data_IF_485273260014
#
_entry.id   IF_485273260014
#
_cell.length_a   1.000
_cell.length_b   1.000
_cell.length_c   1.000
_cell.angle_alpha   90.00
_cell.angle_beta   90.00
_cell.angle_gamma   90.00
#
_symmetry.space_group_name_H-M   'P 1'
#
loop_
_entity.id
_entity.type
_entity.pdbx_description
1 polymer ?
#
# COMPACT_ATOMS: atom_id res chain seq x y z
N UNK A 1 4.22 0.74 -4.63
CA UNK A 1 3.74 -0.45 -4.52
C UNK A 1 3.76 -1.43 -3.50
N UNK A 2 4.78 -0.65 -1.95
CA UNK A 2 4.63 -1.43 -0.82
C UNK A 2 3.52 -1.40 0.09
N UNK A 3 2.25 -0.84 0.45
CA UNK A 3 1.23 -0.88 0.96
C UNK A 3 0.17 -2.30 0.41
N UNK A 4 -0.03 -1.89 -1.13
CA UNK A 4 -0.45 -2.93 -1.66
C UNK A 4 -0.13 -4.21 -1.81
N UNK A 5 1.42 -4.11 -1.56
CA UNK A 5 1.82 -5.69 -1.74
C UNK A 5 1.70 -6.35 -0.46
N UNK A 6 2.26 -5.43 0.83
CA UNK A 6 2.00 -6.09 2.48
C UNK A 6 0.44 -6.22 2.67
N UNK A 7 -0.54 -5.60 1.96
CA UNK A 7 -1.40 -6.36 1.81
C UNK A 7 -1.99 -7.32 1.17
N UNK A 8 -1.32 -7.55 0.25
CA UNK A 8 -1.31 -9.19 -0.58
C UNK A 8 -0.71 -10.11 0.53
N UNK A 9 0.20 -9.70 0.84
CA UNK A 9 0.57 -10.58 1.48
C UNK A 9 0.16 -11.11 2.79
N UNK A 10 -0.09 -10.08 3.67
CA UNK A 10 -1.28 -10.59 4.92
C UNK A 10 -1.90 -11.28 4.40
N UNK A 11 -2.85 -10.75 3.50
CA UNK A 11 -4.24 -11.68 2.97
C UNK A 11 -3.78 -13.02 2.76
N UNK A 12 -2.77 -13.53 2.12
CA UNK A 12 -2.07 -14.94 1.60
C UNK A 12 -1.93 -15.38 2.99
N UNK A 13 -1.53 -14.68 3.79
CA UNK A 13 -0.56 -15.31 5.24
C UNK A 13 -1.87 -15.24 6.03
N UNK A 14 -3.21 -14.82 6.20
CA UNK A 14 -4.20 -15.23 6.86
C UNK A 14 -4.92 -16.47 6.32
N UNK A 15 -5.27 -16.31 4.91
CA UNK A 15 -5.88 -17.55 4.47
C UNK A 15 -5.03 -19.03 4.74
N UNK A 16 -3.31 -18.90 4.69
CA UNK A 16 -2.78 -20.43 5.44
C UNK A 16 -2.81 -20.05 7.00
N UNK A 17 -4.00 -19.65 7.58
CA UNK A 17 -4.24 -19.83 9.14
C UNK A 17 -3.08 -19.66 9.73
N UNK A 18 -2.50 -18.05 9.11
CA UNK A 18 -1.04 -17.13 10.32
C UNK A 18 -2.14 -15.95 11.19
N UNK A 19 -1.25 -15.83 11.89
CA UNK A 19 -1.46 -14.87 12.80
C UNK A 19 -0.83 -13.99 12.49
N UNK A 20 -0.86 -12.70 11.13
CA UNK A 20 -0.18 -11.56 11.13
C UNK A 20 -0.21 -10.53 11.77
N UNK A 21 1.00 -10.28 12.03
CA UNK A 21 1.40 -8.79 12.28
C UNK A 21 1.49 -8.08 11.41
N UNK A 22 1.73 -6.79 11.41
CA UNK A 22 2.52 -5.39 10.63
C UNK A 22 2.71 -4.69 11.39
N UNK A 23 4.73 -4.59 10.98
CA UNK A 23 4.87 -3.67 11.95
C UNK A 23 5.77 -2.26 10.58
N UNK A 24 5.13 -0.62 11.20
CA UNK A 24 5.53 0.30 10.35
C UNK A 24 6.05 0.80 11.18
N UNK A 25 6.36 2.13 10.37
CA UNK A 25 7.23 3.56 11.10
C UNK A 25 6.31 4.16 11.73
N UNK A 26 4.95 4.41 11.26
CA UNK A 26 4.02 5.95 11.50
C UNK A 26 4.59 6.59 11.39
N UNK A 27 5.32 6.71 10.21
CA UNK A 27 5.84 8.22 9.45
C UNK A 27 4.65 9.26 9.45
N UNK A 28 4.78 10.63 10.17
CA UNK A 28 4.08 11.75 10.53
C UNK A 28 2.93 11.11 11.55
N UNK A 29 2.77 9.88 11.53
CA UNK A 29 1.62 9.94 13.02
C UNK A 29 2.23 10.48 14.52
N UNK A 30 1.81 10.88 15.26
CA UNK A 30 1.66 10.75 16.54
C UNK A 30 2.65 10.09 17.51
N UNK A 31 2.56 8.64 17.06
CA UNK A 31 2.58 7.94 18.16
C UNK A 31 4.15 7.43 16.69
N UNK A 32 4.93 7.53 16.12
CA UNK A 32 6.23 7.31 15.46
C UNK A 32 7.30 7.36 16.22
N UNK A 33 7.67 8.00 17.44
CA UNK A 33 8.18 7.77 18.60
C UNK A 33 8.35 6.91 19.76
N UNK A 34 6.99 7.07 19.96
CA UNK A 34 6.70 6.27 21.05
C UNK A 34 6.47 4.91 20.75
N UNK A 35 6.12 4.30 19.76
CA UNK A 35 5.52 2.86 19.88
C UNK A 35 4.06 3.00 19.81
N UNK A 36 2.98 2.66 19.49
CA UNK A 36 1.81 1.92 19.59
C UNK A 36 1.09 0.67 19.03
N UNK A 37 0.33 0.46 19.35
CA UNK A 37 -0.47 -0.86 18.39
C UNK A 37 -1.75 -0.02 17.99
N UNK A 38 -1.92 0.10 16.77
CA UNK A 38 -2.94 0.61 15.62
C UNK A 38 -3.91 -0.33 15.75
N UNK A 39 -3.83 -1.77 15.92
CA UNK A 39 -5.18 -2.72 15.48
C UNK A 39 -4.75 -3.94 16.42
N UNK A 40 -5.78 -4.56 17.24
CA UNK A 40 -5.21 -5.36 17.86
C UNK A 40 -5.55 -6.83 17.17
N UNK A 41 -6.16 -6.64 15.75
CA UNK A 41 -6.76 -7.78 14.89
C UNK A 41 -8.37 -7.51 14.90
N UNK A 42 -8.46 -6.93 16.49
CA UNK A 42 -10.14 -7.30 16.82
C UNK A 42 -10.40 -5.56 16.18
N UNK A 43 -9.72 -4.94 17.21
CA UNK A 43 -10.52 -3.58 16.49
C UNK A 43 -9.10 -2.14 16.49
N UNK A 44 -9.62 -1.70 16.03
CA UNK A 44 -8.50 -0.36 15.07
C UNK A 44 -8.88 0.19 16.76
N UNK A 45 -7.28 0.85 17.32
CA UNK A 45 -7.08 1.34 18.52
C UNK A 45 -6.59 2.88 18.19
N UNK A 46 -6.31 3.05 17.23
CA UNK A 46 -5.78 4.47 17.29
C UNK A 46 -6.28 5.14 15.64
N UNK A 47 -6.53 6.39 15.62
CA UNK A 47 -6.94 7.00 14.36
C UNK A 47 -5.66 7.22 13.26
N UNK A 48 -5.93 8.05 12.10
CA UNK A 48 -4.86 8.19 11.26
C UNK A 48 -3.74 9.09 11.94
N UNK A 49 -3.49 10.22 12.40
CA UNK A 49 -3.64 11.22 13.22
C UNK A 49 -2.41 10.35 14.00
N UNK A 50 -2.90 9.15 15.10
CA UNK A 50 -1.82 8.65 15.44
C UNK A 50 -0.77 7.84 14.95
N UNK A 51 -1.51 7.15 14.21
CA UNK A 51 -0.93 6.17 13.60
C UNK A 51 -0.02 6.48 12.79
N UNK A 52 -0.53 7.42 11.48
CA UNK A 52 0.20 7.79 10.07
C UNK A 52 -0.82 7.07 9.22
N UNK A 53 -1.15 7.75 8.19
CA UNK A 53 -1.84 7.40 7.14
C UNK A 53 -2.08 5.71 6.57
N UNK A 54 -0.74 5.13 6.40
CA UNK A 54 -0.75 4.03 5.81
C UNK A 54 -0.47 3.11 6.57
N UNK A 55 -0.15 3.03 7.79
CA UNK A 55 -0.86 1.48 8.48
C UNK A 55 -1.91 2.15 9.32
N UNK A 56 -2.58 3.13 9.49
CA UNK A 56 -3.67 3.10 9.53
C UNK A 56 -4.78 2.65 8.69
N UNK A 57 -4.29 2.78 7.18
CA UNK A 57 -5.03 2.56 5.89
C UNK A 57 -5.08 0.91 5.95
N UNK A 58 -3.93 0.13 6.51
CA UNK A 58 -3.50 -1.36 6.54
C UNK A 58 -3.95 -2.12 7.66
N UNK A 59 -4.58 -1.40 8.79
CA UNK A 59 -5.19 -1.38 10.15
C UNK A 59 -6.84 -1.56 9.52
N UNK A 60 -7.26 -0.64 8.36
CA UNK A 60 -8.50 -0.84 8.17
C UNK A 60 -8.93 -1.51 7.32
N UNK A 61 -8.29 -2.14 6.29
CA UNK A 61 -8.18 -2.96 5.21
C UNK A 61 -7.90 -4.62 5.00
N UNK A 62 -7.26 -4.91 6.69
CA UNK A 62 -6.93 -5.85 7.19
C UNK A 62 -7.51 -6.23 8.40
N UNK A 63 -9.09 -6.50 8.53
CA UNK A 63 -9.47 -7.18 9.61
C UNK A 63 -8.73 -8.41 9.84
N UNK A 64 -8.66 -8.53 10.97
CA UNK A 64 -8.02 -9.84 11.67
C UNK A 64 -6.30 -10.31 11.94
N UNK A 65 -5.76 -8.55 11.13
CA UNK A 65 -4.33 -8.18 11.37
C UNK A 65 -3.97 -7.58 12.30
N UNK A 66 -2.36 -7.87 13.10
CA UNK A 66 -2.55 -7.08 14.36
C UNK A 66 -1.58 -6.03 13.40
N UNK A 67 -2.00 -4.37 13.62
CA UNK A 67 -0.85 -4.00 13.08
C UNK A 67 -0.53 -2.73 13.95
N UNK A 68 1.00 -2.51 13.87
CA UNK A 68 1.73 -1.58 15.21
C UNK A 68 2.73 -0.73 14.47
N UNK A 69 2.98 0.80 15.05
CA UNK A 69 3.77 1.53 15.00
C UNK A 69 4.62 1.84 15.39
N UNK A 70 5.67 2.30 15.24
CA UNK A 70 7.21 2.74 16.13
C UNK A 70 8.52 2.98 14.96
N UNK A 71 9.33 3.43 15.69
CA UNK A 71 10.80 4.30 14.77
C UNK A 71 11.64 3.12 15.45
N UNK A 72 11.27 2.77 16.63
CA UNK A 72 12.02 1.50 17.02
C UNK A 72 11.56 -0.37 16.94
N UNK A 73 11.64 -0.75 15.99
CA UNK A 73 10.44 -2.12 15.48
C UNK A 73 10.81 -2.77 16.56
N UNK A 74 11.74 -2.94 16.92
CA UNK A 74 12.71 -4.17 17.78
C UNK A 74 11.37 -4.26 18.77
N UNK A 75 11.78 -2.76 19.58
CA UNK A 75 10.79 -2.69 20.62
C UNK A 75 9.45 -3.51 20.84
N UNK A 76 8.70 -2.58 19.63
CA UNK A 76 7.44 -2.57 19.52
C UNK A 76 7.34 -3.63 18.70
N UNK A 77 7.81 -4.40 18.34
CA UNK A 77 7.65 -5.60 17.68
C UNK A 77 7.78 -6.70 19.36
N UNK A 78 8.55 -6.91 20.24
CA UNK A 78 8.46 -7.81 21.44
C UNK A 78 7.61 -7.53 22.16
N UNK A 79 6.78 -6.22 21.99
CA UNK A 79 5.28 -5.93 22.64
C UNK A 79 4.28 -6.67 22.28
N UNK A 80 4.50 -6.39 20.80
CA UNK A 80 3.21 -6.81 19.98
C UNK A 80 3.81 -8.45 20.03
N UNK A 81 4.50 -9.10 20.37
CA UNK A 81 5.05 -10.61 20.19
C UNK A 81 4.59 -10.94 21.92
N UNK A 82 4.63 -10.09 22.90
CA UNK A 82 4.20 -11.11 24.02
C UNK A 82 2.97 -10.59 24.10
N UNK A 83 2.12 -9.37 23.81
CA UNK A 83 0.97 -9.40 24.22
C UNK A 83 -0.17 -10.13 22.99
N UNK A 84 -0.40 -10.05 21.67
CA UNK A 84 -0.88 -10.52 20.94
C UNK A 84 -0.56 -12.40 20.30
N UNK A 85 0.68 -12.41 20.56
CA UNK A 85 1.65 -13.56 19.53
C UNK A 85 0.95 -13.60 18.71
N UNK A 86 1.62 -13.35 17.44
CA UNK A 86 1.59 -13.70 16.41
C UNK A 86 2.71 -14.38 15.66
N UNK A 87 1.71 -15.11 14.59
CA UNK A 87 2.87 -16.53 14.27
C UNK A 87 3.91 -15.95 13.08
N UNK A 88 3.56 -14.94 12.28
CA UNK A 88 4.34 -14.12 11.53
C UNK A 88 4.51 -12.31 11.51
N UNK A 89 5.18 -11.96 11.52
CA UNK A 89 5.46 -10.41 11.32
C UNK A 89 5.92 -10.12 10.38
N UNK A 90 5.71 -8.80 9.58
CA UNK A 90 5.55 -8.68 8.25
C UNK A 90 6.46 -6.48 8.95
N UNK A 91 7.55 -6.55 7.94
CA UNK A 91 8.02 -5.24 8.04
C UNK A 91 7.76 -3.86 6.92
N UNK A 92 6.96 -3.39 7.30
CA UNK A 92 6.79 -2.68 5.88
C UNK A 92 8.24 -1.87 6.27
N UNK A 93 8.14 -1.49 5.17
CA UNK A 93 9.97 -0.52 4.53
C UNK A 93 10.69 -1.13 5.78
N UNK A 94 11.18 -2.65 5.55
CA UNK A 94 11.85 -2.88 6.49
C UNK A 94 13.42 -3.04 5.98
N UNK A 95 13.73 -2.96 4.99
CA UNK A 95 14.83 -4.15 4.20
C UNK A 95 15.94 -2.56 4.77
N UNK A 96 15.93 -1.20 5.23
CA UNK A 96 16.79 -0.70 5.29
C UNK A 96 17.15 -0.42 7.29
N UNK A 97 16.04 -1.31 7.76
CA UNK A 97 16.33 -1.61 9.01
C UNK A 97 17.08 -2.89 9.44
N UNK A 98 18.34 -2.31 9.76
CA UNK A 98 19.50 -3.14 10.48
C UNK A 98 19.32 -3.72 11.78
N UNK A 99 18.83 -2.85 13.08
CA UNK A 99 18.69 -3.36 14.18
C UNK A 99 17.74 -4.40 14.41
N UNK A 100 17.01 -5.30 13.37
CA UNK A 100 16.01 -6.04 13.55
C UNK A 100 16.47 -6.95 12.55
N UNK A 101 17.28 -8.66 13.01
CA UNK A 101 16.62 -9.61 12.52
C UNK A 101 15.73 -9.87 11.19
N UNK A 102 16.09 -10.49 10.26
CA UNK A 102 14.61 -10.60 9.27
C UNK A 102 15.08 -12.22 8.89
N UNK A 103 14.01 -12.98 8.89
CA UNK A 103 14.22 -14.46 8.24
C UNK A 103 14.30 -14.18 6.67
N UNK A 104 13.25 -13.32 6.01
CA UNK A 104 13.22 -13.48 4.61
C UNK A 104 13.27 -11.54 4.33
N UNK A 105 14.02 -11.23 3.30
CA UNK A 105 13.77 -10.09 2.77
C UNK A 105 13.44 -9.69 1.50
N UNK A 106 11.92 -9.42 1.24
CA UNK A 106 11.37 -9.58 -0.32
C UNK A 106 11.85 -7.58 -0.64
N UNK A 107 12.21 -7.71 -1.99
CA UNK A 107 12.63 -6.19 -2.53
C UNK A 107 11.62 -5.95 -3.04
N UNK A 108 11.21 -4.76 -3.59
CA UNK A 108 9.93 -4.48 -4.33
C UNK A 108 10.67 -3.97 -5.43
N UNK A 109 10.70 -3.95 -6.47
CA UNK A 109 11.04 -3.11 -8.01
C UNK A 109 9.58 -2.76 -8.37
N UNK A 110 9.50 -0.94 -8.74
CA UNK A 110 8.24 -0.60 -10.03
C UNK A 110 8.96 -0.51 -11.45
N UNK A 111 8.26 -1.10 -11.80
CA UNK A 111 8.82 -1.82 -13.41
C UNK A 111 8.68 -0.36 -14.16
N UNK A 112 7.76 0.73 -14.22
CA UNK A 112 7.95 1.49 -14.71
C UNK A 112 9.36 2.61 -14.42
N UNK A 113 9.74 2.51 -13.40
CA UNK A 113 11.08 3.42 -12.85
C UNK A 113 12.07 2.12 -11.97
N UNK A 114 12.71 1.42 -12.51
CA UNK A 114 13.34 -0.02 -11.44
C UNK A 114 14.42 0.27 -10.79
N UNK A 115 15.74 0.93 -11.24
CA UNK A 115 16.63 1.13 -10.69
C UNK A 115 17.10 2.95 -10.86
N UNK A 116 16.01 3.84 -10.99
CA UNK A 116 16.13 5.34 -11.57
C UNK A 116 17.28 5.79 -12.40
N UNK A 117 18.41 6.29 -11.70
CA UNK A 117 19.48 6.51 -12.78
C UNK A 117 20.90 5.80 -11.74
N UNK A 118 20.11 4.49 -11.12
CA UNK A 118 21.29 3.93 -10.47
C UNK A 118 22.36 4.54 -9.94
N UNK A 119 21.28 5.75 -8.86
CA UNK A 119 22.57 6.20 -8.19
C UNK A 119 21.77 6.81 -6.92
N UNK A 120 22.65 6.67 -5.57
CA UNK A 120 22.31 6.86 -4.22
C UNK A 120 21.95 8.35 -4.52
N UNK A 121 20.84 8.65 -3.17
CA UNK A 121 21.12 10.39 -2.95
C UNK A 121 22.19 10.99 -2.48
N UNK A 122 22.37 11.96 -2.60
CA UNK A 122 21.76 12.87 -3.22
C UNK A 122 21.67 12.84 -4.60
N UNK A 123 22.36 11.77 -5.56
CA UNK A 123 22.66 12.01 -7.06
C UNK A 123 21.50 11.51 -7.70
N UNK A 124 21.01 10.31 -7.01
CA UNK A 124 19.83 9.46 -7.16
C UNK A 124 18.74 9.54 -7.08
N UNK A 125 18.01 8.58 -6.76
CA UNK A 125 16.93 8.50 -5.70
C UNK A 125 17.03 6.91 -4.92
N UNK A 126 17.47 6.40 -5.09
CA UNK A 126 18.06 4.65 -4.43
C UNK A 126 18.51 5.39 -2.95
N UNK A 127 18.23 4.48 -2.54
CA UNK A 127 18.54 4.58 -0.36
C UNK A 127 19.65 4.07 -0.07
N UNK A 128 19.57 2.78 -0.96
CA UNK A 128 20.76 2.23 -1.42
C UNK A 128 21.84 1.71 -2.27
N UNK A 129 22.99 1.22 -2.72
CA UNK A 129 23.77 1.25 -3.89
C UNK A 129 22.58 -0.46 -4.34
N UNK A 130 23.07 -0.46 -5.61
CA UNK A 130 21.61 -1.58 -6.31
C UNK A 130 22.56 -2.84 -5.86
N UNK A 131 23.93 -2.95 -5.57
CA UNK A 131 24.61 -3.84 -5.32
C UNK A 131 23.86 -4.79 -3.58
N UNK A 132 23.41 -4.27 -3.06
CA UNK A 132 22.51 -4.26 -1.90
C UNK A 132 21.36 -5.42 -2.17
N UNK A 133 20.93 -5.22 -3.75
CA UNK A 133 20.22 -6.32 -3.88
C UNK A 133 20.46 -7.71 -3.92
N UNK A 134 21.41 -8.25 -3.43
CA UNK A 134 21.98 -9.04 -2.98
C UNK A 134 21.99 -9.97 -1.89
N UNK A 135 21.11 -9.28 -0.95
CA UNK A 135 20.56 -9.55 0.13
C UNK A 135 18.86 -9.96 0.09
N UNK A 136 18.40 -9.39 -1.13
CA UNK A 136 16.81 -10.12 -1.17
C UNK A 136 16.85 -11.55 -1.48
N UNK A 137 15.86 -12.16 -0.49
CA UNK A 137 15.45 -13.16 -0.74
C UNK A 137 14.38 -13.73 -1.78
N UNK A 138 13.94 -12.40 -2.19
CA UNK A 138 12.60 -12.65 -3.41
C UNK A 138 12.80 -11.66 -4.11
N UNK A 139 12.20 -11.19 -5.08
CA UNK A 139 12.46 -10.09 -6.22
C UNK A 139 10.71 -9.85 -6.11
N UNK A 140 10.19 -8.75 -6.15
CA UNK A 140 8.57 -8.26 -6.37
C UNK A 140 8.85 -6.66 -7.54
N UNK A 141 8.35 -7.43 -8.84
CA UNK A 141 8.22 -6.21 -9.24
C UNK A 141 6.69 -5.75 -9.85
N UNK A 142 6.42 -4.70 -9.55
CA UNK A 142 5.01 -4.01 -9.48
C UNK A 142 4.67 -3.08 -10.71
N UNK A 143 3.71 -2.87 -11.21
CA UNK A 143 3.44 -2.38 -12.43
C UNK A 143 3.58 -3.05 -13.54
N UNK A 144 3.88 -4.13 -13.88
CA UNK A 144 4.27 -5.02 -15.18
C UNK A 144 3.59 -4.75 -16.27
N UNK A 145 2.05 -4.57 -16.03
CA UNK A 145 1.31 -4.18 -16.73
C UNK A 145 1.77 -2.75 -17.33
N UNK A 146 2.25 -2.19 -16.85
CA UNK A 146 2.71 -0.63 -17.83
C UNK A 146 4.06 -0.85 -18.44
N UNK A 147 4.58 -2.01 -18.63
CA UNK A 147 6.17 -2.29 -19.64
C UNK A 147 5.84 -3.25 -20.51
N UNK A 148 6.77 -2.85 -21.06
CA UNK A 148 7.20 -4.24 -22.65
C UNK A 148 7.71 -5.57 -22.00
N UNK A 149 7.64 -6.47 -22.84
CA UNK A 149 8.43 -7.67 -22.79
C UNK A 149 9.82 -7.54 -22.56
N UNK A 150 10.16 -6.76 -23.20
CA UNK A 150 11.42 -5.92 -23.45
C UNK A 150 12.08 -5.71 -22.55
N UNK A 151 11.48 -4.84 -21.74
CA UNK A 151 11.83 -3.95 -20.27
C UNK A 151 11.66 -5.01 -19.55
N UNK A 152 10.76 -5.95 -19.07
CA UNK A 152 10.37 -6.79 -18.13
C UNK A 152 12.06 -8.18 -17.97
N UNK A 153 12.37 -8.40 -19.35
CA UNK A 153 13.49 -9.44 -19.35
C UNK A 153 14.86 -8.55 -19.15
N UNK A 154 14.77 -6.78 -19.60
CA UNK A 154 15.87 -6.24 -18.67
C UNK A 154 15.91 -6.51 -17.46
N UNK A 155 14.31 -5.72 -16.66
CA UNK A 155 14.81 -6.12 -15.24
C UNK A 155 15.08 -7.08 -14.65
N UNK A 156 14.71 -8.23 -15.12
CA UNK A 156 15.13 -9.42 -14.97
C UNK A 156 16.30 -10.18 -14.96
N UNK A 157 17.02 -9.38 -16.10
CA UNK A 157 18.62 -9.64 -16.42
C UNK A 157 19.36 -9.30 -15.60
N UNK A 158 18.67 -7.88 -14.60
CA UNK A 158 19.72 -7.16 -14.28
C UNK A 158 19.35 -7.65 -12.56
N UNK A 159 18.01 -8.42 -12.10
CA UNK A 159 17.91 -8.92 -10.62
C UNK A 159 18.66 -10.20 -10.53
N UNK A 160 18.99 -10.99 -12.08
CA UNK A 160 19.69 -12.00 -11.84
C UNK A 160 21.21 -12.01 -11.44
N UNK A 161 21.32 -10.81 -12.02
CA UNK A 161 23.09 -10.37 -12.32
C UNK A 161 23.44 -10.10 -10.69
N UNK A 162 22.27 -9.40 -10.13
CA UNK A 162 22.87 -9.40 -8.07
C UNK A 162 22.47 -10.60 -7.71
N UNK A 163 21.63 -11.06 -7.51
CA UNK A 163 21.40 -12.92 -7.29
C UNK A 163 20.71 -13.69 -7.73
N UNK A 164 21.26 -14.48 -8.23
CA UNK A 164 20.80 -15.27 -9.34
C UNK A 164 19.69 -16.70 -8.62
N UNK A 165 19.07 -17.27 -9.26
CA UNK A 165 17.97 -18.15 -8.71
C UNK A 165 17.29 -17.75 -7.48
N UNK A 166 17.16 -16.52 -7.24
CA UNK A 166 16.01 -16.41 -6.52
C UNK A 166 14.67 -16.24 -6.96
N UNK A 167 13.34 -16.13 -6.14
CA UNK A 167 12.06 -16.10 -6.63
C UNK A 167 11.86 -14.75 -7.72
N UNK A 168 11.35 -14.63 -8.64
CA UNK A 168 10.94 -13.25 -8.73
C UNK A 168 9.45 -13.30 -9.33
N UNK A 169 8.08 -12.51 -8.79
CA UNK A 169 7.40 -12.53 -8.59
C UNK A 169 7.20 -10.90 -9.45
N UNK A 170 6.29 -11.26 -10.41
CA UNK A 170 5.45 -10.23 -11.57
C UNK A 170 4.12 -9.92 -10.99
N UNK A 171 3.72 -8.82 -10.69
CA UNK A 171 2.25 -8.22 -10.07
C UNK A 171 2.16 -6.80 -11.11
N UNK A 172 0.56 -6.87 -10.98
CA UNK A 172 -0.05 -5.68 -11.58
C UNK A 172 -0.97 -5.14 -10.50
N UNK A 173 -1.47 -3.62 -10.82
CA UNK A 173 -1.98 -3.13 -10.28
C UNK A 173 -3.39 -3.35 -10.45
N UNK A 174 -4.51 -3.76 -9.84
CA UNK A 174 -5.90 -3.51 -10.32
C UNK A 174 -6.99 -3.19 -9.75
N UNK A 175 -7.32 -1.68 -10.28
CA UNK A 175 -8.63 -1.12 -9.59
C UNK A 175 -10.05 -2.11 -9.47
N UNK A 176 -10.31 -2.37 -8.00
CA UNK A 176 -11.78 -2.47 -7.74
C UNK A 176 -12.75 -1.71 -8.43
N UNK A 177 -14.09 -2.32 -7.94
CA UNK A 177 -15.05 -1.09 -8.20
C UNK A 177 -15.37 0.04 -6.79
N UNK A 178 -15.68 1.39 -7.70
CA UNK A 178 -15.84 2.36 -6.53
C UNK A 178 -16.79 1.71 -5.47
N UNK A 179 -16.27 1.91 -4.54
CA UNK A 179 -17.07 1.93 -3.47
C UNK A 179 -17.41 3.34 -2.82
N UNK A 180 -19.05 3.46 -1.87
CA UNK A 180 -19.59 4.83 -1.56
C UNK A 180 -18.53 4.61 0.16
N UNK A 181 -18.28 6.15 -0.10
CA UNK A 181 -17.58 6.77 1.07
C UNK A 181 -17.73 6.12 2.24
N UNK A 182 -19.11 5.95 2.41
CA UNK A 182 -19.46 5.53 4.19
C UNK A 182 -19.23 4.30 3.96
N UNK A 183 -19.88 3.37 3.17
CA UNK A 183 -19.15 2.18 2.70
C UNK A 183 -17.91 1.23 3.83
N UNK A 184 -17.27 1.94 2.67
CA UNK A 184 -15.80 1.49 2.83
C UNK A 184 -15.07 1.82 3.83
N UNK A 185 -15.82 3.48 4.58
CA UNK A 185 -15.28 3.73 6.02
C UNK A 185 -15.86 2.83 6.90
N UNK A 186 -17.65 2.04 6.54
CA UNK A 186 -17.61 1.22 7.82
C UNK A 186 -17.01 -0.50 7.18
N UNK A 187 -16.41 -0.38 6.24
CA UNK A 187 -15.82 -1.94 6.20
C UNK A 187 -16.82 -2.76 5.26
N UNK A 188 -17.77 -2.01 5.07
CA UNK A 188 -18.74 -2.92 4.30
C UNK A 188 -18.47 -3.48 2.55
N UNK A 189 -18.79 -4.77 2.63
CA UNK A 189 -18.88 -4.54 1.09
C UNK A 189 -19.85 -4.86 0.53
N UNK A 190 -20.18 -3.99 -0.75
CA UNK A 190 -21.40 -3.59 -1.36
C UNK A 190 -21.85 -4.37 -1.93
N UNK A 191 -23.13 -4.76 -2.26
CA UNK A 191 -23.91 -5.53 -3.31
C UNK A 191 -23.81 -4.09 -4.56
N UNK A 192 -23.76 -4.64 -5.85
CA UNK A 192 -23.69 -3.32 -6.80
C UNK A 192 -24.28 -2.59 -6.73
N UNK A 193 -24.60 -1.39 -6.30
CA UNK A 193 -25.35 0.05 -6.76
C UNK A 193 -24.73 0.28 -8.14
N UNK A 194 -25.99 1.14 -8.91
CA UNK A 194 -25.48 1.87 -10.27
C UNK A 194 -24.28 2.97 -9.80
N UNK A 195 -23.32 2.54 -10.59
CA UNK A 195 -22.04 3.62 -10.24
C UNK A 195 -22.73 5.02 -11.06
N UNK A 196 -22.26 5.96 -10.43
CA UNK A 196 -22.50 7.12 -11.31
C UNK A 196 -21.55 7.51 -12.50
N UNK A 197 -22.31 7.98 -13.71
CA UNK A 197 -21.24 7.97 -15.04
C UNK A 197 -20.19 9.04 -15.04
N UNK A 198 -20.59 10.28 -14.26
CA UNK A 198 -19.72 11.49 -14.22
C UNK A 198 -18.98 11.53 -12.52
N UNK A 199 -17.76 11.97 -12.57
CA UNK A 199 -16.90 12.06 -11.86
C UNK A 199 -16.20 13.23 -11.66
N UNK A 200 -15.66 13.59 -10.72
CA UNK A 200 -14.28 14.47 -11.14
C UNK A 200 -13.39 13.19 -9.90
N UNK A 201 -12.08 13.50 -10.12
CA UNK A 201 -10.93 13.04 -9.02
C UNK A 201 -10.66 13.94 -8.12
N UNK A 202 -10.40 13.83 -7.11
CA UNK A 202 -9.46 14.52 -5.93
C UNK A 202 -8.33 13.73 -5.02
N UNK A 203 -6.96 14.25 -5.40
CA UNK A 203 -6.15 13.59 -5.03
C UNK A 203 -4.89 14.07 -4.01
N UNK A 204 -3.99 14.19 -3.09
CA UNK A 204 -2.85 14.47 -3.16
C UNK A 204 -1.86 13.64 -2.64
N UNK A 205 -1.68 12.42 -3.92
CA UNK A 205 -0.69 11.96 -4.25
C UNK A 205 0.60 12.42 -4.90
N UNK A 206 2.09 11.97 -4.57
CA UNK A 206 2.93 12.12 -5.37
C UNK A 206 3.33 12.14 -7.06
N UNK A 207 1.93 11.03 -7.34
CA UNK A 207 1.96 10.69 -8.78
C UNK A 207 0.34 10.54 -9.01
N UNK A 208 -0.62 11.80 -9.67
CA UNK A 208 -1.60 12.13 -9.44
C UNK A 208 -1.86 11.84 -10.97
N UNK A 209 -1.42 11.64 -11.94
CA UNK A 209 -1.40 11.17 -13.36
C UNK A 209 -1.42 9.75 -13.22
N UNK A 210 -0.74 8.70 -11.84
CA UNK A 210 -0.90 7.51 -11.60
C UNK A 210 -2.29 6.88 -11.75
N UNK A 211 -2.81 8.12 -10.38
CA UNK A 211 -4.26 7.82 -10.01
C UNK A 211 -5.05 8.26 -11.24
N UNK A 212 -5.15 8.82 -12.11
CA UNK A 212 -6.05 8.79 -13.15
C UNK A 212 -6.17 8.22 -14.71
N UNK A 213 -4.97 7.42 -14.52
CA UNK A 213 -5.05 5.85 -15.14
C UNK A 213 -5.96 4.88 -14.63
N UNK A 214 -5.30 5.05 -13.31
CA UNK A 214 -6.32 4.15 -12.69
C UNK A 214 -7.99 3.92 -12.61
N UNK A 215 -7.91 4.96 -12.11
CA UNK A 215 -9.91 5.54 -12.35
C UNK A 215 -10.08 4.97 -13.97
N UNK A 216 -9.02 5.46 -14.92
CA UNK A 216 -9.88 5.29 -16.48
C UNK A 216 -9.91 4.04 -16.85
N UNK A 217 -8.48 2.73 -16.23
CA UNK A 217 -8.02 1.43 -16.46
C UNK A 217 -9.81 1.31 -15.06
N UNK A 218 -10.28 1.42 -14.90
CA UNK A 218 -11.57 0.93 -13.49
C UNK A 218 -12.28 1.39 -14.42
N UNK A 219 -12.44 1.82 -16.27
CA UNK A 219 -13.41 2.40 -16.97
C UNK A 219 -14.63 3.39 -16.76
N UNK A 220 -14.32 4.68 -15.56
CA UNK A 220 -14.49 5.60 -15.63
C UNK A 220 -13.98 6.70 -16.01
N UNK A 221 -15.07 7.64 -16.35
CA UNK A 221 -14.62 8.85 -17.07
C UNK A 221 -14.76 9.73 -16.20
N UNK A 222 -13.25 10.22 -15.66
CA UNK A 222 -13.41 12.26 -14.99
C UNK A 222 -13.80 13.20 -15.65
N UNK A 223 -14.04 13.86 -15.27
CA UNK A 223 -14.59 14.85 -16.30
C UNK A 223 -13.60 16.43 -15.87
N UNK A 224 -13.22 16.21 -14.45
CA UNK A 224 -12.21 16.96 -13.96
C UNK A 224 -11.30 16.35 -12.82
N UNK A 225 -10.14 16.47 -12.47
CA UNK A 225 -9.43 16.60 -11.64
C UNK A 225 -8.89 17.59 -10.87
N UNK A 226 -9.15 17.05 -9.45
CA UNK A 226 -8.54 18.06 -8.69
C UNK A 226 -7.29 17.78 -7.57
N UNK A 227 -5.90 18.07 -8.09
CA UNK A 227 -4.63 17.80 -7.64
C UNK A 227 -4.47 18.68 -6.36
N UNK A 228 -3.66 18.01 -5.46
CA UNK A 228 -3.18 18.85 -4.09
C UNK A 228 -2.43 18.45 -3.59
N UNK A 229 -1.14 19.18 -3.13
CA UNK A 229 0.65 18.79 -2.76
C UNK A 229 0.63 17.14 -2.56
N UNK A 230 1.62 16.34 -2.65
CA UNK A 230 1.68 14.95 -1.69
C UNK A 230 1.51 15.19 -0.46
N UNK A 231 0.85 14.48 0.55
CA UNK A 231 0.56 13.93 1.91
C UNK A 231 0.11 15.39 2.45
N UNK A 232 -1.26 16.40 1.55
CA UNK A 232 -1.63 17.46 1.88
C UNK A 232 -2.81 16.94 2.91
N UNK A 233 -2.86 17.69 4.10
CA UNK A 233 -3.83 17.44 5.02
C UNK A 233 -5.22 18.37 4.55
N UNK A 234 -6.01 17.71 4.18
CA UNK A 234 -7.47 17.78 3.93
C UNK A 234 -7.90 19.12 4.82
N UNK A 235 -8.38 19.71 4.61
CA UNK A 235 -9.41 21.17 5.06
C UNK A 235 -10.70 20.86 5.14
N UNK A 236 -11.78 21.63 5.61
CA UNK A 236 -13.21 21.65 5.19
C UNK A 236 -13.15 22.93 4.27
N UNK A 237 -12.66 23.16 3.71
CA UNK A 237 -12.49 24.38 2.31
C UNK A 237 -12.26 23.56 1.15
N UNK A 238 -11.35 22.33 1.56
CA UNK A 238 -11.02 21.84 0.43
C UNK A 238 -11.94 20.99 -0.18
N UNK A 239 -12.99 19.92 0.55
CA UNK A 239 -14.45 19.93 0.99
C UNK A 239 -15.11 20.98 -0.05
N UNK A 240 -15.30 21.75 0.99
CA UNK A 240 -16.64 22.69 0.15
C UNK A 240 -16.06 23.14 -1.28
N UNK A 241 -14.72 23.42 -1.80
CA UNK A 241 -14.15 23.89 -2.86
C UNK A 241 -14.12 22.42 -4.03
N UNK A 242 -14.13 21.29 -3.71
CA UNK A 242 -14.52 20.04 -4.11
C UNK A 242 -15.93 20.11 -4.96
N UNK A 243 -16.74 19.58 -3.95
CA UNK A 243 -17.84 19.55 -4.05
C UNK A 243 -18.38 20.61 -4.82
N UNK A 244 -17.99 21.68 -4.56
CA UNK A 244 -18.20 22.73 -5.84
C UNK A 244 -18.41 22.57 -6.90
N UNK A 245 -16.79 22.33 -7.16
CA UNK A 245 -16.32 22.27 -8.49
C UNK A 245 -17.37 21.06 -9.28
N UNK A 246 -17.36 19.86 -8.64
CA UNK A 246 -18.05 18.51 -9.04
C UNK A 246 -19.50 19.03 -9.41
N UNK A 247 -20.27 19.93 -9.02
CA UNK A 247 -21.32 20.27 -8.72
C UNK A 247 -21.30 21.31 -9.93
N UNK A 248 -20.43 21.93 -10.46
CA UNK A 248 -20.25 23.14 -11.79
C UNK A 248 -19.57 22.00 -12.40
N UNK A 249 -19.16 21.13 -12.59
CA UNK A 249 -19.10 20.37 -13.94
C UNK A 249 -20.20 19.32 -14.04
N UNK A 250 -21.41 19.08 -13.34
CA UNK A 250 -22.57 18.06 -13.71
C UNK A 250 -21.72 16.84 -13.23
N UNK A 251 -21.21 16.82 -12.37
CA UNK A 251 -20.49 15.58 -11.83
C UNK A 251 -21.74 15.12 -10.75
N UNK A 252 -21.35 13.76 -10.54
CA UNK A 252 -22.58 12.80 -9.82
C UNK A 252 -21.64 12.38 -8.70
N UNK A 253 -20.12 12.44 -8.60
CA UNK A 253 -19.59 11.99 -7.87
C UNK A 253 -18.17 12.35 -7.56
N UNK A 254 -17.35 12.51 -6.48
CA UNK A 254 -16.11 12.68 -6.53
C UNK A 254 -14.95 11.14 -6.07
N UNK A 255 -14.28 11.02 -6.92
CA UNK A 255 -13.58 9.72 -6.85
C UNK A 255 -12.17 10.09 -6.00
N UNK A 256 -11.51 9.26 -4.90
CA UNK A 256 -10.81 9.52 -4.01
C UNK A 256 -9.87 8.05 -4.00
N UNK A 257 -8.34 8.24 -4.01
CA UNK A 257 -7.90 6.96 -3.68
C UNK A 257 -8.05 6.62 -2.15
N UNK A 258 -7.96 5.18 -1.54
CA UNK A 258 -7.81 4.85 0.01
C UNK A 258 -6.57 5.33 0.63
N UNK A 259 -6.02 6.23 0.05
CA UNK A 259 -4.85 6.75 1.03
C UNK A 259 -5.07 8.35 1.35
N UNK A 260 -6.21 8.93 0.12
CA UNK A 260 -7.03 9.94 0.67
C UNK A 260 -8.16 9.87 1.47
N UNK A 261 -8.59 8.52 1.51
CA UNK A 261 -9.72 8.67 2.07
C UNK A 261 -10.06 8.52 3.36
N UNK A 262 -8.65 7.93 4.02
CA UNK A 262 -8.20 7.71 5.08
C UNK A 262 -7.80 9.14 6.25
N UNK A 263 -7.86 10.30 5.36
CA UNK A 263 -7.82 11.74 5.61
C UNK A 263 -8.59 12.63 5.77
N UNK A 264 -9.98 11.95 5.24
CA UNK A 264 -11.27 12.36 4.86
C UNK A 264 -12.10 12.32 6.57
N UNK A 265 -11.35 11.42 7.55
CA UNK A 265 -12.78 10.93 8.45
C UNK A 265 -13.59 11.84 9.16
N UNK A 266 -12.32 13.18 9.29
CA UNK A 266 -12.63 13.90 10.31
C UNK A 266 -13.51 15.13 9.51
N UNK A 267 -13.60 15.25 8.88
CA UNK A 267 -13.72 16.33 8.08
C UNK A 267 -15.23 15.78 7.50
N UNK A 268 -16.41 16.89 7.40
CA UNK A 268 -17.90 16.49 7.19
C UNK A 268 -17.89 17.00 5.93
N UNK A 269 -18.17 15.58 5.42
CA UNK A 269 -18.38 15.15 3.51
C UNK A 269 -19.85 15.09 3.49
N UNK A 270 -20.56 15.13 2.39
CA UNK A 270 -21.77 14.98 1.81
C UNK A 270 -21.59 13.60 1.22
N UNK A 271 -22.00 12.64 1.96
CA UNK A 271 -21.15 11.12 2.18
C UNK A 271 -22.11 10.62 0.35
N UNK A 272 -23.36 10.84 0.62
CA UNK A 272 -23.77 10.37 -0.92
C UNK A 272 -23.12 10.83 -2.16
N UNK A 273 -22.14 11.54 -1.81
CA UNK A 273 -21.23 12.43 -3.82
C UNK A 273 -19.85 11.74 -3.15
N UNK A 274 -19.17 11.00 -2.27
CA UNK A 274 -18.05 10.63 -2.21
C UNK A 274 -17.63 9.28 -2.51
N UNK A 275 -16.87 8.80 -3.16
CA UNK A 275 -16.53 7.61 -3.34
C UNK A 275 -15.19 7.12 -3.21
N UNK A 276 -14.70 6.10 -3.45
CA UNK A 276 -13.26 5.71 -2.57
C UNK A 276 -13.13 4.34 -4.07
N UNK A 277 -11.98 4.25 -4.33
CA UNK A 277 -11.06 3.17 -5.46
C UNK A 277 -10.56 2.74 -5.30
N UNK A 278 -11.08 1.35 -4.51
CA UNK A 278 -10.02 0.38 -4.03
C UNK A 278 -9.43 -0.16 -5.15
N UNK A 279 -7.93 -0.80 -4.65
CA UNK A 279 -6.87 -1.52 -5.85
C UNK A 279 -6.34 -2.53 -4.82
N UNK A 280 -6.30 -3.65 -6.01
CA UNK A 280 -5.20 -4.79 -5.38
C UNK A 280 -4.31 -4.63 -6.01
N UNK A 281 -3.41 -5.98 -5.66
CA UNK A 281 -1.97 -6.16 -6.45
C UNK A 281 -2.45 -7.51 -6.57
N UNK A 282 -2.41 -8.18 -7.72
CA UNK A 282 -2.54 -9.15 -8.71
C UNK A 282 -0.76 -9.62 -8.72
N UNK A 283 -0.72 -10.99 -8.38
CA UNK A 283 -0.23 -11.60 -9.22
C UNK A 283 -0.35 -12.47 -10.55
N UNK A 284 1.08 -11.98 -11.41
CA UNK A 284 0.60 -12.27 -13.00
C UNK A 284 1.46 -13.67 -13.48
N UNK A 285 2.87 -13.43 -12.71
CA UNK A 285 4.13 -14.80 -13.05
C UNK A 285 4.80 -14.77 -11.86
N UNK A 286 5.12 -16.11 -11.67
CA UNK A 286 6.11 -16.42 -10.75
C UNK A 286 5.45 -16.84 -9.45
N UNK A 287 4.17 -16.39 -8.78
CA UNK A 287 3.36 -16.90 -7.80
C UNK A 287 3.76 -17.88 -6.38
N UNK A 288 3.88 -19.15 -7.76
CA UNK A 288 4.28 -19.97 -6.84
C UNK A 288 5.63 -20.15 -6.83
N UNK A 289 6.45 -19.98 -7.55
CA UNK A 289 8.41 -20.27 -7.27
C UNK A 289 8.37 -19.50 -5.78
N UNK A 290 7.39 -17.96 -5.75
CA UNK A 290 7.60 -17.30 -4.61
C UNK A 290 7.19 -17.99 -3.44
N UNK A 291 6.00 -18.68 -3.16
CA UNK A 291 5.76 -18.93 -1.96
C UNK A 291 6.56 -20.04 -1.82
N UNK A 292 6.31 -21.01 -2.49
CA UNK A 292 7.37 -22.15 -2.25
C UNK A 292 8.96 -21.93 -1.82
N UNK A 293 9.31 -21.18 -1.93
CA UNK A 293 10.67 -20.67 -1.91
C UNK A 293 10.61 -20.04 -0.28
N UNK A 294 9.80 -19.14 0.18
CA UNK A 294 9.22 -18.81 1.07
C UNK A 294 8.96 -19.80 2.15
N UNK A 295 8.01 -20.57 1.95
CA UNK A 295 7.72 -21.82 2.75
C UNK A 295 8.95 -22.60 2.99
N UNK A 296 9.97 -23.23 1.83
CA UNK A 296 10.90 -24.11 2.33
C UNK A 296 12.21 -23.15 3.74
N UNK A 297 12.07 -21.98 3.13
CA UNK A 297 13.04 -20.66 3.74
C UNK A 297 12.59 -20.60 5.54
N UNK A 298 11.04 -21.09 5.61
CA UNK A 298 10.60 -20.64 6.92
C UNK A 298 10.54 -21.80 6.98
N UNK A 299 10.13 -22.48 6.92
CA UNK A 299 10.55 -24.62 7.41
C UNK A 299 11.86 -24.75 8.11
N UNK A 300 12.79 -23.93 7.62
CA UNK A 300 14.78 -24.64 8.17
C UNK A 300 14.88 -23.64 8.69
N UNK A 301 14.00 -22.51 8.97
CA UNK A 301 14.61 -21.37 10.02
C UNK A 301 13.89 -21.43 11.52
N UNK A 302 12.84 -22.35 11.31
CA UNK A 302 12.22 -22.88 12.62
C UNK A 302 13.17 -24.23 13.19
#
# INVERSE_FOLDING_TARGET
GKTPFVQYMARRLQKAGERVAILSRGYRGASENTGAIVSNGAEILLNAEQAGDEPYLLARTLPGVIVAVGKNRAAIGAQVEKLLHPTVILLDDGFQHWPLRRDYDIVLIDATNPFSNGRVLPRGLLREPLEHLERADAYVVTKSDLVTEAEREKIAGVLEHFRAHVPLLWTEHRPLQPVRYAQWRNGETTEQEALPRRFITLCALGNPASFEATVAAAGLVAHDHLRLPDHHMYTQDDIRHAEGTAMKAGAQGIIVSEKDAVKLQVLQLRESFWYVLPMELTATTGENEFWEHMEDEWETGR
#
